data_IF_110691928604
#
_entry.id   IF_110691928604
#
_cell.length_a   1.000
_cell.length_b   1.000
_cell.length_c   1.000
_cell.angle_alpha   90.00
_cell.angle_beta   90.00
_cell.angle_gamma   90.00
#
_symmetry.space_group_name_H-M   'P 1'
#
loop_
_entity.id
_entity.type
_entity.pdbx_description
1 polymer ?
#
# COMPACT_ATOMS: atom_id res chain seq x y z
N UNK A 1 -1.65 2.15 5.00
CA UNK A 1 -0.89 1.69 5.74
C UNK A 1 -0.32 0.45 6.38
N UNK A 2 1.14 1.49 6.67
CA UNK A 2 2.40 0.80 6.84
C UNK A 2 2.30 -0.20 8.03
N UNK A 3 2.78 -1.46 8.03
CA UNK A 3 3.66 -1.89 9.24
C UNK A 3 2.31 -1.86 10.16
N UNK A 4 1.08 -2.49 9.63
CA UNK A 4 -0.26 -2.42 10.84
C UNK A 4 -0.28 -3.27 11.76
N UNK A 5 0.74 -4.40 12.11
CA UNK A 5 0.72 -5.13 13.46
C UNK A 5 1.66 -4.02 14.96
N UNK A 6 2.04 -2.53 14.24
CA UNK A 6 2.79 -1.85 15.48
C UNK A 6 2.00 -1.11 15.60
N UNK A 7 0.80 -1.16 15.04
CA UNK A 7 -0.34 -0.46 16.11
C UNK A 7 -0.64 -1.06 17.34
N UNK A 8 -0.01 -1.74 17.92
CA UNK A 8 -0.07 -2.15 19.60
C UNK A 8 -1.58 -2.40 20.29
N UNK A 9 -2.34 -3.05 19.21
CA UNK A 9 -4.02 -3.60 19.57
C UNK A 9 -3.47 -4.69 20.71
N UNK A 10 -4.83 -4.58 21.54
CA UNK A 10 -4.48 -5.62 22.17
C UNK A 10 -4.46 -7.52 21.82
N UNK A 11 -5.19 -7.15 20.86
CA UNK A 11 -5.68 -8.58 20.28
C UNK A 11 -5.86 -8.57 18.74
N UNK A 12 -6.04 -9.53 17.92
CA UNK A 12 -6.50 -9.56 16.45
C UNK A 12 -7.82 -9.15 16.33
N UNK A 13 -8.37 -9.15 17.03
CA UNK A 13 -10.24 -8.57 16.60
C UNK A 13 -10.09 -7.19 16.28
N UNK A 14 -9.25 -6.73 17.64
CA UNK A 14 -9.17 -4.88 17.64
C UNK A 14 -8.45 -4.47 16.27
N UNK A 15 -7.29 -5.26 16.44
CA UNK A 15 -6.39 -4.75 14.99
C UNK A 15 -7.39 -4.79 13.97
N UNK A 16 -8.10 -6.15 13.35
CA UNK A 16 -8.91 -6.08 12.25
C UNK A 16 -10.20 -4.93 12.38
N UNK A 17 -10.59 -4.74 13.26
CA UNK A 17 -11.76 -3.83 13.49
C UNK A 17 -11.63 -2.23 13.56
N UNK A 18 -9.76 -2.23 13.72
CA UNK A 18 -9.28 -0.53 13.84
C UNK A 18 -8.99 -0.67 11.65
N UNK A 19 -8.40 -1.68 11.29
CA UNK A 19 -7.81 -1.47 9.68
C UNK A 19 -9.69 -1.86 8.87
N UNK A 20 -10.44 -2.26 9.27
CA UNK A 20 -11.75 -1.95 8.90
C UNK A 20 -12.17 -0.13 9.00
N UNK A 21 -12.32 0.10 10.35
CA UNK A 21 -12.26 1.66 10.03
C UNK A 21 -11.48 2.31 9.40
N UNK A 22 -10.24 2.38 9.04
CA UNK A 22 -9.30 2.71 8.42
C UNK A 22 -10.14 2.78 6.93
N UNK A 23 -10.40 1.61 6.66
CA UNK A 23 -11.09 1.28 5.30
C UNK A 23 -12.06 2.11 4.85
N UNK A 24 -13.06 1.63 5.97
CA UNK A 24 -14.02 2.92 5.33
C UNK A 24 -14.31 4.31 5.67
N UNK A 25 -13.31 4.66 6.40
CA UNK A 25 -12.63 6.29 6.01
C UNK A 25 -11.74 6.34 4.92
N UNK A 26 -11.74 5.61 3.93
CA UNK A 26 -10.96 6.11 2.48
C UNK A 26 -9.67 5.37 2.75
N UNK A 27 -8.76 4.63 3.53
CA UNK A 27 -7.96 4.52 3.44
C UNK A 27 -7.73 3.08 1.64
N UNK A 28 -6.61 3.36 1.28
CA UNK A 28 -6.48 2.62 -0.04
C UNK A 28 -5.68 1.40 0.20
N UNK A 29 -4.52 1.06 1.04
CA UNK A 29 -4.00 0.27 0.65
C UNK A 29 -3.09 -0.12 2.21
N UNK A 30 -3.11 -1.63 2.36
CA UNK A 30 -2.08 -2.23 3.44
C UNK A 30 -0.98 -2.89 3.11
N UNK A 31 -0.12 -2.84 3.80
CA UNK A 31 1.51 -3.42 4.08
C UNK A 31 0.98 -4.77 4.44
N UNK A 32 1.24 -5.75 3.76
CA UNK A 32 0.80 -7.14 3.82
C UNK A 32 2.20 -8.10 4.49
N UNK A 33 3.64 -7.54 3.39
CA UNK A 33 4.54 -8.11 3.16
C UNK A 33 5.57 -7.22 3.98
N UNK A 34 5.85 -7.59 5.14
CA UNK A 34 6.80 -6.56 5.46
C UNK A 34 8.15 -7.50 6.51
N UNK A 35 9.08 -6.68 6.46
CA UNK A 35 10.17 -7.83 6.74
C UNK A 35 9.73 -8.42 8.60
N UNK A 36 9.35 -7.72 9.54
CA UNK A 36 8.65 -8.55 10.51
C UNK A 36 7.42 -8.96 10.66
N UNK A 37 6.82 -9.35 9.50
CA UNK A 37 5.78 -9.99 9.26
C UNK A 37 6.11 -11.24 9.17
N UNK A 38 5.60 -12.52 10.24
CA UNK A 38 5.86 -13.93 10.30
C UNK A 38 4.51 -14.08 8.85
N UNK A 39 4.44 -15.12 8.46
CA UNK A 39 3.83 -15.90 6.99
C UNK A 39 2.43 -15.79 7.75
N UNK A 40 1.65 -16.10 8.63
CA UNK A 40 0.68 -16.27 9.52
C UNK A 40 -0.09 -14.88 9.74
N UNK A 41 0.63 -13.71 9.86
CA UNK A 41 0.62 -12.37 9.57
C UNK A 41 0.60 -12.15 8.07
N UNK A 42 1.22 -12.38 7.25
CA UNK A 42 0.82 -12.29 5.89
C UNK A 42 -0.40 -12.43 5.26
N UNK A 43 -0.48 -13.84 5.74
CA UNK A 43 -1.73 -14.59 5.36
C UNK A 43 -3.11 -13.83 6.21
N UNK A 44 -2.88 -13.74 7.27
CA UNK A 44 -4.26 -12.80 7.85
C UNK A 44 -4.82 -11.24 7.22
N UNK A 45 -3.41 -10.79 7.15
CA UNK A 45 -3.51 -9.33 6.56
C UNK A 45 -3.78 -9.15 5.17
N UNK A 46 -3.60 -10.40 3.94
CA UNK A 46 -3.79 -10.81 2.59
C UNK A 46 -5.44 -10.94 2.71
N UNK A 47 -5.50 -11.85 3.95
CA UNK A 47 -7.24 -11.90 3.85
C UNK A 47 -8.07 -10.77 4.16
N UNK A 48 -7.31 -9.99 5.09
CA UNK A 48 -8.15 -8.81 5.41
C UNK A 48 -8.47 -7.67 4.25
N UNK A 49 -7.35 -7.41 3.75
CA UNK A 49 -7.05 -6.22 2.62
C UNK A 49 -8.18 -6.46 1.39
N UNK A 50 -8.96 -8.06 1.05
CA UNK A 50 -9.35 -8.66 -0.05
C UNK A 50 -10.83 -8.43 0.52
N UNK A 51 -10.93 -8.65 1.67
CA UNK A 51 -12.25 -8.54 2.32
C UNK A 51 -12.53 -7.02 2.66
N UNK A 52 -11.77 -6.30 2.66
CA UNK A 52 -12.34 -4.76 3.10
C UNK A 52 -11.70 -4.01 1.95
N UNK A 53 -11.57 -4.55 0.64
CA UNK A 53 -11.13 -3.97 -0.53
C UNK A 53 -9.97 -3.08 -0.74
N UNK A 54 -8.85 -3.61 -0.34
CA UNK A 54 -7.70 -2.96 0.13
C UNK A 54 -6.79 -2.90 -1.05
N UNK A 55 -5.71 -2.26 -1.44
CA UNK A 55 -4.89 -2.65 -2.17
C UNK A 55 -3.36 -3.10 -1.12
N UNK A 56 -3.13 -4.43 -1.95
CA UNK A 56 -1.71 -5.04 -0.97
C UNK A 56 -0.80 -3.99 -1.51
N UNK A 57 0.24 -3.51 -0.45
CA UNK A 57 1.56 -3.51 -0.51
C UNK A 57 2.60 -4.42 -0.03
N UNK A 58 3.57 -4.12 -0.16
CA UNK A 58 4.97 -4.68 0.27
C UNK A 58 6.31 -4.12 0.99
N UNK A 59 7.25 -4.15 1.97
CA UNK A 59 8.55 -3.50 1.85
C UNK A 59 9.37 -4.45 2.34
N UNK A 60 10.64 -4.24 2.81
CA UNK A 60 11.42 -4.66 3.16
C UNK A 60 12.14 -3.83 4.52
N UNK A 61 11.54 -2.62 5.04
CA UNK A 61 11.61 -1.43 5.45
C UNK A 61 13.05 -1.54 6.00
N UNK A 62 13.92 -1.65 4.80
CA UNK A 62 15.43 -1.37 4.54
C UNK A 62 16.02 -0.29 4.83
N UNK A 63 17.18 -0.47 6.48
CA UNK A 63 17.33 0.99 6.78
C UNK A 63 18.76 1.21 6.94
N UNK A 64 19.49 0.67 5.80
CA UNK A 64 21.33 1.04 5.96
C UNK A 64 21.61 0.11 6.85
N UNK A 65 22.87 1.06 7.16
CA UNK A 65 23.89 -0.09 8.58
C UNK A 65 22.93 -0.58 9.71
N UNK A 66 21.34 0.33 10.06
CA UNK A 66 20.60 -0.18 11.62
C UNK A 66 20.45 -0.86 11.07
N UNK A 67 19.61 -1.78 10.13
CA UNK A 67 19.73 -2.91 10.22
C UNK A 67 20.23 -4.12 9.12
N UNK A 68 21.33 -4.31 9.46
CA UNK A 68 22.55 -5.21 8.41
C UNK A 68 21.82 -6.90 8.11
N UNK A 69 20.46 -7.07 8.51
CA UNK A 69 19.90 -8.44 8.34
C UNK A 69 19.09 -8.56 7.30
N UNK A 70 18.56 -6.94 6.86
CA UNK A 70 17.84 -6.84 6.02
C UNK A 70 17.96 -6.32 4.57
N UNK A 71 17.73 -6.87 3.64
CA UNK A 71 17.80 -6.54 2.47
C UNK A 71 17.43 -6.38 1.61
N UNK A 72 17.32 -4.97 0.70
CA UNK A 72 16.93 -4.27 0.03
C UNK A 72 15.99 -4.93 -1.04
N UNK A 73 14.28 -4.75 -1.27
CA UNK A 73 13.89 -5.88 -1.79
C UNK A 73 13.68 -7.25 -1.25
N UNK A 74 13.54 -7.49 -0.04
CA UNK A 74 13.38 -8.64 0.75
C UNK A 74 12.40 -8.91 1.44
N UNK A 75 11.34 -9.31 1.97
CA UNK A 75 10.68 -9.31 3.32
C UNK A 75 11.26 -10.58 3.70
N UNK A 76 11.08 -10.71 4.97
CA UNK A 76 11.00 -11.69 5.95
C UNK A 76 11.07 -13.65 5.21
N UNK A 77 11.81 -14.17 5.64
CA UNK A 77 12.38 -15.41 4.87
C UNK A 77 12.69 -15.27 3.41
N UNK A 78 13.43 -14.11 2.95
CA UNK A 78 13.48 -13.69 1.62
C UNK A 78 12.26 -14.00 0.57
N UNK A 79 11.31 -13.61 1.11
CA UNK A 79 10.28 -13.41 0.20
C UNK A 79 10.50 -11.81 -0.87
N UNK A 80 9.92 -12.25 -1.67
CA UNK A 80 9.90 -11.19 -2.99
C UNK A 80 8.89 -9.99 -2.71
N UNK A 81 7.86 -9.07 -2.93
CA UNK A 81 6.97 -8.37 -2.99
C UNK A 81 6.49 -8.57 -4.38
N UNK A 82 5.26 -9.24 -4.80
CA UNK A 82 5.30 -9.50 -6.01
C UNK A 82 4.44 -7.86 -6.73
N UNK A 83 5.27 -8.02 -7.94
CA UNK A 83 4.46 -6.87 -8.64
C UNK A 83 3.52 -6.58 -8.80
N UNK A 84 2.57 -7.73 -8.75
CA UNK A 84 1.20 -7.54 -9.29
C UNK A 84 0.18 -6.61 -8.21
N UNK A 85 1.07 -6.28 -7.13
CA UNK A 85 0.47 -4.98 -5.79
C UNK A 85 0.90 -3.65 -6.36
N UNK A 86 2.34 -3.79 -7.34
CA UNK A 86 2.50 -2.46 -7.96
C UNK A 86 1.63 -2.20 -9.11
N UNK A 87 1.18 -3.09 -9.92
CA UNK A 87 0.60 -2.91 -10.87
C UNK A 87 -0.50 -2.39 -10.98
N UNK A 88 -1.69 -2.78 -9.50
CA UNK A 88 -2.71 -2.72 -9.13
C UNK A 88 -2.74 -1.21 -8.43
N UNK A 89 -1.52 -1.03 -7.96
CA UNK A 89 -1.72 0.70 -7.26
C UNK A 89 -1.72 1.66 -8.41
N UNK A 90 -0.91 1.30 -8.96
CA UNK A 90 -0.47 1.98 -10.84
C UNK A 90 -2.26 1.92 -11.22
N UNK A 91 -3.03 0.92 -11.49
CA UNK A 91 -4.29 0.69 -12.28
C UNK A 91 -5.49 1.88 -11.30
N UNK A 92 -5.36 1.58 -10.39
CA UNK A 92 -6.56 2.40 -9.30
C UNK A 92 -5.83 4.16 -9.07
N UNK A 93 -4.63 4.23 -9.34
CA UNK A 93 -4.00 5.49 -9.86
C UNK A 93 -4.37 6.40 -10.98
N UNK A 94 -4.79 5.28 -11.85
CA UNK A 94 -4.57 5.83 -13.29
C UNK A 94 -6.08 6.08 -13.25
N UNK A 95 -6.89 5.35 -12.81
CA UNK A 95 -8.81 5.48 -12.51
C UNK A 95 -8.95 6.54 -11.60
N UNK A 96 -8.34 7.20 -10.87
CA UNK A 96 -8.87 7.96 -10.27
C UNK A 96 -8.28 9.64 -10.79
N UNK A 97 -7.19 9.23 -11.65
CA UNK A 97 -7.05 10.74 -12.46
C UNK A 97 -7.90 10.86 -13.68
N UNK A 98 -8.27 9.54 -14.87
CA UNK A 98 -8.99 10.26 -15.57
C UNK A 98 -10.81 10.36 -15.00
N UNK A 99 -11.49 10.01 -13.52
CA UNK A 99 -12.05 10.62 -12.81
C UNK A 99 -12.15 11.74 -12.66
N UNK A 100 -10.89 12.41 -11.97
CA UNK A 100 -10.90 13.79 -12.00
C UNK A 100 -11.14 14.88 -13.04
N UNK A 101 -10.16 14.14 -14.39
CA UNK A 101 -10.22 14.98 -15.65
C UNK A 101 -11.48 14.85 -16.00
N UNK A 102 -12.28 13.73 -15.80
CA UNK A 102 -13.85 14.02 -16.51
C UNK A 102 -14.77 15.05 -15.39
N UNK A 103 -14.46 15.38 -13.96
CA UNK A 103 -15.33 15.71 -13.08
C UNK A 103 -14.98 17.31 -13.52
N UNK A 104 -13.42 17.99 -13.89
CA UNK A 104 -12.90 19.43 -14.07
C UNK A 104 -12.00 19.61 -14.94
N UNK A 105 -13.22 19.21 -16.53
CA UNK A 105 -12.15 19.45 -17.54
C UNK A 105 -11.45 20.92 -17.99
N UNK A 106 -11.74 21.39 -17.19
CA UNK A 106 -11.34 23.01 -17.07
C UNK A 106 -9.82 23.24 -16.91
N UNK A 107 -9.28 22.00 -15.79
CA UNK A 107 -8.02 22.42 -15.28
C UNK A 107 -6.77 21.70 -16.32
N UNK A 108 -7.26 20.97 -17.47
CA UNK A 108 -6.32 20.30 -18.37
C UNK A 108 -5.45 21.30 -19.79
N UNK A 109 -6.39 22.71 -19.62
CA UNK A 109 -5.81 23.82 -20.71
C UNK A 109 -4.67 24.45 -20.13
N UNK A 110 -4.28 24.56 -19.22
CA UNK A 110 -3.34 25.59 -18.80
C UNK A 110 -2.01 25.07 -18.57
N UNK A 111 -1.27 24.30 -19.62
CA UNK A 111 -0.24 24.28 -20.32
C UNK A 111 0.11 23.71 -21.52
N UNK A 112 -0.13 24.99 -22.44
CA UNK A 112 0.69 25.58 -23.58
C UNK A 112 1.74 26.06 -23.33
N UNK A 113 2.72 25.45 -22.88
CA UNK A 113 4.02 25.25 -22.99
C UNK A 113 4.05 26.47 -24.42
N UNK A 114 4.18 27.91 -24.30
CA UNK A 114 4.86 29.03 -24.99
C UNK A 114 6.21 28.27 -25.71
N UNK A 115 6.97 27.50 -26.95
CA UNK A 115 7.74 27.68 -27.50
C UNK A 115 7.73 28.81 -28.34
N UNK A 116 8.21 30.12 -28.63
CA UNK A 116 9.02 30.74 -29.38
C UNK A 116 10.09 31.20 -28.58
N UNK A 117 10.94 31.44 -29.80
CA UNK A 117 12.30 31.78 -30.22
C UNK A 117 13.36 30.71 -29.03
#
# INVERSE_FOLDING_TARGET
>A
LAHPIQLRKQNRAQLRNEIKNLADMGLDAIEVIHSDHRESVVVMLDEWADRFGLLKTGGSDFHGSNKLHIKLGFAQSRRRIPRSYFDAIVARLRKRHLSRDVLNPSASESIVINSHC
#
